data_IF_050357963937
#
_entry.id   IF_050357963937
#
_cell.length_a   1.000
_cell.length_b   1.000
_cell.length_c   1.000
_cell.angle_alpha   90.00
_cell.angle_beta   90.00
_cell.angle_gamma   90.00
#
_symmetry.space_group_name_H-M   'P 1'
#
loop_
_entity.id
_entity.type
_entity.pdbx_description
1 polymer ?
#
# COMPACT_ATOMS: atom_id res chain seq x y z
N UNK A 1 33.25 -26.16 -7.05
CA UNK A 1 33.11 -25.81 -8.06
C UNK A 1 31.59 -24.45 -8.33
N UNK A 2 32.28 -23.13 -8.64
CA UNK A 2 31.05 -22.34 -8.19
C UNK A 2 30.39 -21.92 -9.64
N UNK A 3 28.77 -22.46 -8.93
CA UNK A 3 28.24 -22.65 -9.86
C UNK A 3 27.88 -21.42 -10.85
N UNK A 4 28.20 -21.03 -11.82
CA UNK A 4 28.18 -19.80 -12.84
C UNK A 4 26.81 -19.87 -12.78
N UNK A 5 26.65 -18.59 -12.12
CA UNK A 5 25.07 -17.91 -11.99
C UNK A 5 25.11 -17.02 -13.27
N UNK A 6 24.81 -17.74 -14.27
CA UNK A 6 24.33 -16.79 -15.42
C UNK A 6 23.31 -15.90 -15.51
N UNK A 7 23.95 -14.62 -15.15
CA UNK A 7 23.54 -13.57 -15.29
C UNK A 7 21.93 -13.09 -15.88
N UNK A 8 21.25 -13.40 -15.76
CA UNK A 8 19.64 -12.18 -15.81
C UNK A 8 19.87 -11.45 -14.56
N UNK A 9 20.81 -10.33 -14.71
CA UNK A 9 20.77 -9.55 -13.77
C UNK A 9 19.86 -8.76 -14.44
N UNK A 10 18.93 -8.56 -13.00
CA UNK A 10 17.34 -7.52 -13.10
C UNK A 10 17.77 -6.54 -14.05
N UNK A 11 16.74 -5.91 -15.00
CA UNK A 11 16.86 -4.37 -15.73
C UNK A 11 17.69 -3.50 -14.92
N UNK A 12 17.40 -3.34 -13.82
CA UNK A 12 17.47 -2.15 -12.38
C UNK A 12 19.00 -2.53 -12.42
N UNK A 13 19.14 -3.43 -12.39
CA UNK A 13 21.09 -3.75 -12.11
C UNK A 13 21.58 -3.11 -13.03
N UNK A 14 20.96 -3.33 -14.55
CA UNK A 14 22.14 -3.65 -15.54
C UNK A 14 21.78 -1.85 -15.42
N UNK A 15 20.74 -0.82 -15.17
CA UNK A 15 20.85 0.65 -15.64
C UNK A 15 21.60 0.97 -14.20
N UNK A 16 21.35 0.56 -13.06
CA UNK A 16 22.31 0.98 -11.93
C UNK A 16 24.05 0.72 -12.13
N UNK A 17 24.35 -0.73 -13.25
CA UNK A 17 25.66 -0.76 -13.23
C UNK A 17 26.42 0.55 -15.11
N UNK A 18 25.07 0.90 -15.21
CA UNK A 18 25.84 2.22 -16.14
C UNK A 18 26.04 3.36 -15.43
N UNK A 19 25.59 3.63 -14.55
CA UNK A 19 25.57 5.39 -13.26
C UNK A 19 26.79 4.84 -12.65
N UNK A 20 26.55 3.57 -12.41
CA UNK A 20 28.21 3.34 -11.23
C UNK A 20 27.43 3.22 -9.52
N UNK A 21 26.72 3.45 -9.76
CA UNK A 21 25.60 3.85 -8.21
C UNK A 21 24.84 2.26 -7.97
N UNK A 22 24.98 1.97 -6.55
CA UNK A 22 24.76 0.96 -6.06
C UNK A 22 23.23 0.75 -6.04
N UNK A 23 22.81 -0.76 -6.39
CA UNK A 23 21.15 -1.14 -6.39
C UNK A 23 20.63 -0.67 -4.95
N UNK A 24 19.50 0.18 -5.31
CA UNK A 24 18.86 0.49 -3.87
C UNK A 24 18.53 -0.40 -3.58
N UNK A 25 18.63 -0.67 -1.73
CA UNK A 25 18.26 -1.81 -1.16
C UNK A 25 16.67 -2.03 -0.97
N UNK A 26 16.30 -0.66 -1.16
CA UNK A 26 14.51 -0.81 -1.49
C UNK A 26 13.83 -0.92 -2.32
N UNK A 27 14.97 -1.40 -3.28
CA UNK A 27 14.04 -1.59 -5.04
C UNK A 27 13.51 -2.93 -4.98
N UNK A 28 12.14 -2.59 -5.72
CA UNK A 28 11.29 -4.35 -5.57
C UNK A 28 12.05 -5.09 -6.94
N UNK A 29 13.33 -5.86 -6.51
CA UNK A 29 13.92 -6.86 -7.60
C UNK A 29 12.49 -7.83 -7.02
N UNK A 30 11.54 -7.97 -8.47
CA UNK A 30 10.77 -8.86 -8.68
C UNK A 30 11.76 -10.38 -9.08
N UNK A 31 11.83 -11.69 -8.06
CA UNK A 31 12.12 -12.58 -8.83
C UNK A 31 11.62 -13.45 -9.75
N UNK A 32 10.47 -12.61 -10.29
CA UNK A 32 9.99 -12.80 -11.78
C UNK A 32 10.67 -12.70 -12.48
N UNK A 33 10.81 -13.70 -13.85
CA UNK A 33 11.44 -13.51 -14.94
C UNK A 33 10.92 -12.39 -15.78
N UNK A 34 11.78 -12.13 -16.66
CA UNK A 34 11.14 -11.18 -17.46
C UNK A 34 10.04 -11.44 -18.18
N UNK A 35 8.59 -10.70 -18.46
CA UNK A 35 7.88 -10.93 -19.57
C UNK A 35 8.10 -10.86 -20.72
N UNK A 36 7.17 -11.48 -22.13
CA UNK A 36 6.94 -11.05 -23.26
C UNK A 36 6.13 -10.47 -24.06
N UNK A 37 6.18 -9.37 -25.04
CA UNK A 37 5.06 -8.71 -25.68
C UNK A 37 3.84 -9.66 -25.34
N UNK A 38 3.76 -10.91 -25.75
CA UNK A 38 2.20 -11.34 -25.75
C UNK A 38 1.72 -11.29 -24.44
N UNK A 39 2.62 -12.03 -23.24
CA UNK A 39 2.45 -12.02 -22.14
C UNK A 39 1.73 -10.18 -21.42
N UNK A 40 2.70 -9.29 -21.71
CA UNK A 40 2.27 -8.15 -21.48
C UNK A 40 1.45 -7.78 -21.49
N UNK A 41 0.32 -8.22 -22.99
CA UNK A 41 -0.98 -7.98 -23.33
C UNK A 41 -1.98 -8.75 -23.12
N UNK A 42 -1.92 -10.16 -22.54
CA UNK A 42 -2.92 -10.65 -21.94
C UNK A 42 -2.91 -10.25 -20.48
N UNK A 43 -1.82 -9.62 -20.13
CA UNK A 43 -1.97 -9.16 -18.09
C UNK A 43 -2.53 -8.14 -18.10
N UNK A 44 -2.12 -7.24 -19.45
CA UNK A 44 -3.11 -5.97 -19.50
C UNK A 44 -4.67 -6.18 -19.50
N UNK A 45 -4.45 -7.10 -20.30
CA UNK A 45 -6.44 -7.51 -20.35
C UNK A 45 -7.17 -8.15 -19.08
N UNK A 46 -6.38 -9.29 -18.65
CA UNK A 46 -6.81 -9.33 -17.35
C UNK A 46 -7.16 -8.18 -16.07
N UNK A 47 -6.16 -7.30 -15.95
CA UNK A 47 -6.25 -6.17 -15.18
C UNK A 47 -7.49 -5.29 -15.84
N UNK A 48 -7.64 -5.21 -16.64
CA UNK A 48 -8.88 -4.65 -17.59
C UNK A 48 -10.30 -5.19 -16.91
N UNK A 49 -10.37 -6.28 -17.12
CA UNK A 49 -11.48 -7.06 -16.56
C UNK A 49 -11.37 -7.21 -15.01
N UNK A 50 -10.22 -7.38 -14.58
CA UNK A 50 -10.30 -6.93 -12.99
C UNK A 50 -10.56 -5.67 -12.34
N UNK A 51 -10.48 -4.35 -13.46
CA UNK A 51 -11.08 -3.39 -12.66
C UNK A 51 -12.52 -3.36 -13.32
N UNK A 52 -12.88 -3.80 -14.49
CA UNK A 52 -14.50 -3.93 -14.32
C UNK A 52 -15.09 -4.30 -13.73
N UNK A 53 -14.58 -5.89 -13.18
CA UNK A 53 -15.35 -6.50 -12.19
C UNK A 53 -15.80 -5.92 -10.54
N UNK A 54 -14.37 -5.18 -10.21
CA UNK A 54 -14.41 -4.32 -9.29
C UNK A 54 -15.25 -2.88 -9.07
N UNK A 55 -15.75 -2.27 -10.57
CA UNK A 55 -16.47 -1.36 -10.64
C UNK A 55 -17.79 -2.34 -10.88
N UNK A 56 -17.84 -2.99 -11.30
CA UNK A 56 -19.43 -3.90 -10.96
C UNK A 56 -19.96 -3.26 -10.03
N UNK A 57 -18.90 -4.48 -8.75
CA UNK A 57 -19.11 -4.85 -7.46
C UNK A 57 -19.30 -3.45 -6.87
N UNK A 58 -18.65 -2.22 -7.15
CA UNK A 58 -19.04 -0.79 -6.72
C UNK A 58 -20.38 -0.29 -6.68
N UNK A 59 -20.86 -0.40 -7.80
CA UNK A 59 -22.13 -0.47 -8.88
C UNK A 59 -22.83 -0.82 -7.73
N UNK A 60 -23.37 -2.02 -7.45
CA UNK A 60 -23.81 -3.28 -6.77
C UNK A 60 -24.11 -2.85 -5.48
N UNK A 61 -23.16 -1.41 -4.99
CA UNK A 61 -23.44 -0.89 -3.44
C UNK A 61 -24.72 -0.09 -3.22
N UNK A 62 -25.63 0.63 -4.37
CA UNK A 62 -26.79 0.91 -4.93
C UNK A 62 -27.76 -0.34 -4.15
N UNK A 63 -28.01 0.04 -2.93
CA UNK A 63 -28.69 -0.68 -2.32
C UNK A 63 -30.25 0.05 -1.73
N UNK A 64 -31.19 -0.35 -1.42
CA UNK A 64 -32.44 0.18 -0.76
C UNK A 64 -32.57 1.45 -1.03
N UNK A 65 -32.48 1.84 -2.62
CA UNK A 65 -32.88 3.29 -3.05
C UNK A 65 -32.05 4.18 -3.01
N UNK A 66 -30.48 3.96 -2.00
CA UNK A 66 -29.50 4.61 -1.92
C UNK A 66 -28.51 4.68 -3.25
N UNK A 67 -27.99 5.19 -3.56
CA UNK A 67 -26.99 5.76 -4.01
C UNK A 67 -25.62 4.96 -4.56
N UNK A 68 -24.70 4.60 -4.95
CA UNK A 68 -23.49 3.93 -5.33
C UNK A 68 -22.69 4.30 -3.97
N UNK A 69 -22.09 3.90 -3.16
CA UNK A 69 -21.03 4.40 -2.18
C UNK A 69 -20.10 5.14 -3.15
N UNK A 70 -20.08 6.46 -2.08
CA UNK A 70 -18.84 7.66 -2.50
C UNK A 70 -17.50 7.33 -2.92
N UNK A 71 -17.04 6.54 -1.56
CA UNK A 71 -15.55 6.25 -1.38
C UNK A 71 -15.41 5.04 -0.22
N UNK A 72 -14.16 4.75 -0.01
CA UNK A 72 -14.14 3.32 1.06
C UNK A 72 -12.64 4.13 1.56
N UNK A 73 -12.94 3.91 3.36
CA UNK A 73 -11.31 4.39 3.69
C UNK A 73 -10.81 2.98 4.23
N UNK A 74 -9.68 2.99 3.94
CA UNK A 74 -8.72 1.90 4.08
C UNK A 74 -7.12 2.49 4.88
N UNK A 75 -6.30 1.60 5.50
CA UNK A 75 -5.16 1.96 6.13
C UNK A 75 -4.07 1.93 4.76
N UNK A 76 -2.78 3.46 5.12
CA UNK A 76 -2.46 3.80 4.13
C UNK A 76 -1.34 2.63 4.29
N UNK A 77 -0.59 1.95 5.48
CA UNK A 77 0.44 1.35 5.51
C UNK A 77 0.30 0.55 6.88
N UNK A 78 0.41 -0.37 7.40
CA UNK A 78 0.34 -1.54 8.49
C UNK A 78 1.47 -0.53 9.67
N UNK A 79 2.30 0.09 9.26
CA UNK A 79 3.02 0.47 10.18
C UNK A 79 3.22 2.42 10.30
N UNK A 80 3.55 3.22 11.03
CA UNK A 80 4.14 4.31 11.13
C UNK A 80 5.61 4.70 10.14
N UNK A 81 5.63 5.47 10.12
CA UNK A 81 6.91 5.55 9.36
C UNK A 81 8.15 5.30 9.72
N UNK A 82 9.01 4.29 9.09
CA UNK A 82 9.81 3.04 9.81
C UNK A 82 10.78 3.55 9.98
N UNK A 83 11.82 3.75 10.98
CA UNK A 83 13.07 4.07 11.11
C UNK A 83 14.17 4.04 9.75
N UNK A 84 14.87 5.11 9.43
CA UNK A 84 15.87 4.68 8.82
C UNK A 84 16.88 3.11 8.85
N UNK A 85 16.51 2.75 7.86
CA UNK A 85 17.31 1.30 6.81
C UNK A 85 16.38 0.32 7.77
N UNK A 86 15.50 0.61 8.51
CA UNK A 86 14.22 -0.70 8.88
C UNK A 86 13.31 -1.00 7.81
N UNK A 87 13.15 -0.09 7.13
CA UNK A 87 12.34 -0.23 5.56
C UNK A 87 11.94 -1.89 4.98
N UNK A 88 13.14 -3.12 4.86
CA UNK A 88 13.43 -3.74 3.88
C UNK A 88 12.65 -4.71 5.21
N UNK A 89 12.48 -4.38 6.66
CA UNK A 89 11.80 -5.64 7.64
C UNK A 89 10.13 -5.35 7.95
N UNK A 90 9.92 -3.81 7.48
CA UNK A 90 8.55 -3.92 7.96
C UNK A 90 7.48 -3.76 6.18
N UNK A 91 8.36 -3.40 5.15
CA UNK A 91 7.63 -3.33 3.97
C UNK A 91 6.66 -4.08 4.04
N UNK A 92 5.34 -3.22 3.64
CA UNK A 92 4.12 -3.40 3.49
C UNK A 92 3.35 -2.06 2.43
N UNK A 93 2.69 -2.32 1.05
CA UNK A 93 2.68 -2.01 -0.07
C UNK A 93 1.42 -2.30 -1.10
N UNK A 94 0.81 -2.97 -0.46
CA UNK A 94 -0.66 -3.93 -0.37
C UNK A 94 -1.47 -3.02 -1.01
N UNK A 95 -1.99 -2.22 0.42
CA UNK A 95 -2.90 -1.02 0.73
C UNK A 95 -2.58 0.02 -0.24
N UNK A 96 -1.69 0.33 -0.50
CA UNK A 96 -1.75 1.61 -1.57
C UNK A 96 -1.80 0.69 -3.19
N UNK A 97 -1.00 -0.70 -3.21
CA UNK A 97 -1.02 -1.09 -4.32
C UNK A 97 -2.54 -0.86 -5.41
N UNK A 98 -3.56 -1.69 -4.36
CA UNK A 98 -5.19 -1.73 -4.31
C UNK A 98 -5.27 -0.48 -5.68
N UNK A 99 -5.16 0.74 -4.97
CA UNK A 99 -5.80 1.83 -5.72
C UNK A 99 -4.92 2.16 -6.99
N UNK A 100 -3.42 1.69 -7.02
CA UNK A 100 -2.81 2.21 -8.52
C UNK A 100 -3.28 0.90 -9.61
N UNK A 101 -3.42 -0.39 -8.98
CA UNK A 101 -3.90 -1.37 -9.94
C UNK A 101 -5.23 -1.47 -10.25
N UNK A 102 -6.20 -0.69 -9.76
CA UNK A 102 -7.59 -0.26 -9.77
C UNK A 102 -7.71 1.16 -10.97
N UNK A 103 -6.33 2.21 -10.63
CA UNK A 103 -7.24 3.14 -11.34
C UNK A 103 -7.51 4.16 -10.65
N UNK A 104 -7.89 4.07 -9.27
CA UNK A 104 -8.54 4.83 -8.50
C UNK A 104 -8.28 6.02 -7.78
N UNK A 105 -8.92 6.69 -7.68
CA UNK A 105 -8.42 8.33 -6.72
C UNK A 105 -8.00 7.93 -5.95
N UNK A 106 -6.70 8.01 -4.84
CA UNK A 106 -7.12 7.81 -3.93
C UNK A 106 -6.35 9.12 -2.93
N UNK A 107 -6.64 9.68 -1.88
CA UNK A 107 -6.38 10.69 -0.83
C UNK A 107 -5.68 10.34 0.20
N UNK A 108 -4.75 10.81 0.77
CA UNK A 108 -4.03 10.57 2.28
C UNK A 108 -4.41 11.56 3.16
N UNK A 109 -4.90 10.99 4.44
CA UNK A 109 -4.58 12.53 5.72
C UNK A 109 -3.90 11.60 7.18
N UNK A 110 -3.44 12.59 7.52
CA UNK A 110 -3.27 11.49 9.08
C UNK A 110 -4.69 11.96 9.89
N UNK A 111 -4.55 11.18 10.74
CA UNK A 111 -6.28 10.78 11.85
C UNK A 111 -5.73 10.75 13.01
N UNK A 112 -4.66 10.97 13.46
CA UNK A 112 -4.25 10.97 14.70
C UNK A 112 -2.41 10.49 15.01
N UNK A 113 -1.91 10.61 16.35
CA UNK A 113 -0.54 10.07 16.27
C UNK A 113 -0.63 9.27 17.63
N UNK A 114 0.47 8.53 17.35
CA UNK A 114 0.94 7.48 18.46
C UNK A 114 1.05 8.13 19.47
N UNK A 115 0.63 7.21 20.42
CA UNK A 115 0.26 7.07 22.16
C UNK A 115 0.61 5.98 22.53
N UNK A 116 2.00 6.48 23.11
CA UNK A 116 2.75 5.15 23.78
C UNK A 116 2.01 4.15 24.83
N UNK A 117 1.07 5.03 25.41
CA UNK A 117 -0.23 4.36 26.96
C UNK A 117 -0.69 3.62 25.91
N UNK A 118 -1.88 4.15 24.79
CA UNK A 118 -2.79 3.37 24.40
C UNK A 118 -2.28 2.28 23.41
N UNK A 119 -1.34 2.79 22.69
CA UNK A 119 -0.69 1.33 21.41
C UNK A 119 0.40 0.75 21.39
N UNK A 120 -0.07 0.21 22.55
CA UNK A 120 0.97 -1.30 23.41
C UNK A 120 0.84 -2.47 22.48
N UNK A 121 2.45 -2.15 21.71
CA UNK A 121 2.91 -3.11 21.14
C UNK A 121 2.87 -5.05 21.84
N UNK A 122 2.45 -5.10 23.08
CA UNK A 122 1.85 -6.42 23.55
C UNK A 122 0.52 -6.60 23.64
N UNK A 123 -0.53 -6.10 23.03
CA UNK A 123 -1.62 -5.90 23.36
C UNK A 123 -1.91 -7.45 22.80
N UNK A 124 -2.39 -8.38 23.46
CA UNK A 124 -2.45 -9.72 23.26
C UNK A 124 -3.78 -10.16 22.45
N UNK A 125 -4.34 -9.21 22.75
CA UNK A 125 -5.80 -9.16 21.74
C UNK A 125 -5.26 -8.99 20.28
N UNK A 126 -4.60 -8.32 19.86
CA UNK A 126 -4.25 -8.41 18.47
C UNK A 126 -3.08 -9.88 18.15
N UNK A 127 -4.12 -10.71 17.74
CA UNK A 127 -3.39 -12.26 17.32
C UNK A 127 -3.20 -11.52 15.53
N UNK A 128 -2.03 -11.81 15.36
CA UNK A 128 -1.77 -11.81 13.89
C UNK A 128 -1.99 -13.14 13.49
N UNK A 129 -2.87 -12.53 12.10
CA UNK A 129 -3.71 -13.63 11.12
C UNK A 129 -2.40 -14.24 10.42
N UNK A 130 -0.88 -13.82 10.20
CA UNK A 130 -0.50 -14.20 9.30
C UNK A 130 1.08 -13.58 9.75
N UNK A 131 2.10 -14.66 9.35
CA UNK A 131 3.13 -14.68 9.61
C UNK A 131 3.77 -13.59 9.89
N UNK A 132 3.69 -12.56 8.39
CA UNK A 132 4.27 -11.50 7.96
C UNK A 132 3.74 -10.55 8.88
N UNK A 133 2.53 -10.54 9.07
CA UNK A 133 1.82 -9.77 10.50
C UNK A 133 2.33 -9.57 11.63
N UNK A 134 2.86 -10.77 12.07
CA UNK A 134 3.86 -11.01 13.20
C UNK A 134 4.92 -10.58 13.52
N UNK A 135 5.74 -10.84 12.20
CA UNK A 135 6.96 -9.94 11.81
C UNK A 135 6.78 -8.61 11.92
N UNK A 136 5.92 -7.93 11.26
CA UNK A 136 5.99 -6.41 11.93
C UNK A 136 5.36 -6.03 13.26
N UNK A 137 4.73 -6.33 13.54
CA UNK A 137 3.93 -6.33 14.95
C UNK A 137 5.92 -6.05 15.92
N UNK A 138 6.71 -7.34 15.76
CA UNK A 138 7.61 -7.68 16.53
C UNK A 138 8.53 -6.47 16.84
N UNK A 139 8.58 -5.57 15.51
CA UNK A 139 9.69 -4.48 15.27
C UNK A 139 8.76 -2.82 15.47
N UNK A 140 7.85 -3.35 16.13
CA UNK A 140 7.46 -1.65 16.67
C UNK A 140 7.40 -1.72 18.01
N UNK A 141 7.73 -0.33 18.19
CA UNK A 141 8.10 0.33 19.55
C UNK A 141 7.85 1.62 19.71
N UNK A 142 6.15 1.28 20.86
CA UNK A 142 5.57 2.67 20.63
C UNK A 142 6.06 3.72 21.21
N UNK A 143 7.08 3.63 22.54
CA UNK A 143 7.97 5.39 22.64
C UNK A 143 8.82 5.42 21.45
N UNK A 144 9.42 4.59 20.57
CA UNK A 144 10.24 5.68 19.56
C UNK A 144 9.62 5.74 18.51
N UNK A 145 8.18 5.53 18.36
CA UNK A 145 7.13 5.90 17.37
C UNK A 145 6.22 6.99 18.10
N UNK A 146 6.22 7.46 19.65
CA UNK A 146 5.64 8.53 20.14
C UNK A 146 5.59 9.84 18.85
N UNK A 147 4.04 10.24 18.90
CA UNK A 147 4.42 11.60 18.54
C UNK A 147 4.10 11.52 16.86
N UNK A 148 4.40 10.26 16.62
CA UNK A 148 3.96 9.96 14.70
C UNK A 148 2.77 10.32 14.56
N UNK A 149 2.60 10.85 12.83
CA UNK A 149 1.24 10.34 12.36
C UNK A 149 0.97 9.08 12.11
N UNK A 150 -0.17 9.03 12.51
CA UNK A 150 -0.76 8.25 12.05
C UNK A 150 -2.09 8.23 10.73
N UNK A 151 -1.90 7.55 9.26
CA UNK A 151 -2.89 7.97 8.00
C UNK A 151 -3.44 6.75 8.06
N UNK A 152 -5.19 7.69 7.31
CA UNK A 152 -5.59 7.03 6.07
C UNK A 152 -5.62 7.65 4.87
N UNK A 153 -6.05 6.41 4.13
CA UNK A 153 -6.59 6.30 2.93
C UNK A 153 -7.84 6.47 2.83
N UNK A 154 -8.68 7.43 1.79
CA UNK A 154 -9.92 7.71 1.66
C UNK A 154 -9.56 7.37 0.01
N UNK A 155 -10.38 6.40 -0.70
CA UNK A 155 -10.33 6.14 -2.06
C UNK A 155 -11.54 6.07 -2.95
N UNK A 156 -11.38 6.45 -3.89
CA UNK A 156 -12.46 6.44 -4.94
C UNK A 156 -12.75 6.32 -6.12
N UNK A 157 -13.56 6.37 -6.56
CA UNK A 157 -13.55 5.82 -8.47
C UNK A 157 -12.48 6.42 -8.84
N UNK A 158 -12.12 6.07 -10.44
CA UNK A 158 -11.19 6.88 -11.16
C UNK A 158 -12.23 8.22 -11.42
N UNK A 159 -11.30 9.14 -12.13
CA UNK A 159 -11.79 10.74 -12.37
C UNK A 159 -12.72 11.38 -11.15
N UNK A 160 -12.78 10.71 -10.03
CA UNK A 160 -13.62 11.25 -9.11
C UNK A 160 -12.25 12.14 -7.71
N UNK A 161 -11.20 12.87 -8.53
CA UNK A 161 -10.40 13.23 -7.67
C UNK A 161 -10.67 14.80 -6.76
N UNK A 162 -11.77 15.07 -7.48
CA UNK A 162 -12.44 16.57 -6.62
C UNK A 162 -13.30 16.23 -5.96
N UNK A 163 -13.75 14.59 -5.66
CA UNK A 163 -15.12 14.39 -5.04
C UNK A 163 -13.74 13.76 -3.55
N UNK A 164 -12.98 13.56 -4.06
CA UNK A 164 -11.84 12.97 -2.83
C UNK A 164 -11.68 13.69 -1.82
N UNK A 165 -11.06 14.93 -2.54
CA UNK A 165 -10.45 16.26 -2.01
C UNK A 165 -12.10 16.64 -0.78
N UNK A 166 -13.11 16.90 -1.51
CA UNK A 166 -14.22 17.21 0.04
C UNK A 166 -14.34 16.26 0.63
N UNK A 167 -14.49 14.94 0.39
CA UNK A 167 -14.82 13.77 1.32
C UNK A 167 -13.66 14.22 2.64
N UNK A 168 -12.36 14.21 2.14
CA UNK A 168 -11.17 14.33 3.09
C UNK A 168 -11.23 15.62 3.49
N UNK A 169 -11.54 16.45 3.17
CA UNK A 169 -12.06 17.66 4.07
C UNK A 169 -13.23 17.97 4.93
N UNK A 170 -14.24 17.17 4.93
CA UNK A 170 -14.97 16.70 5.85
C UNK A 170 -14.94 15.75 6.56
N UNK A 171 -13.81 14.77 6.75
CA UNK A 171 -13.03 13.97 7.83
C UNK A 171 -12.29 14.80 8.43
N UNK A 172 -11.70 15.69 7.65
CA UNK A 172 -10.64 16.47 8.73
C UNK A 172 -11.19 17.61 9.57
N UNK A 173 -12.47 18.17 9.03
CA UNK A 173 -13.33 18.74 9.77
C UNK A 173 -14.22 18.01 11.16
N UNK A 174 -14.20 16.63 11.07
CA UNK A 174 -14.66 16.25 11.74
C UNK A 174 -13.38 15.06 13.02
N UNK A 175 -12.36 15.57 12.74
CA UNK A 175 -10.85 14.82 13.11
C UNK A 175 -11.03 15.81 14.20
N UNK A 176 -11.20 17.68 14.14
CA UNK A 176 -10.82 18.60 14.35
C UNK A 176 -11.69 18.94 15.73
N UNK A 177 -13.06 18.50 16.01
CA UNK A 177 -14.34 18.33 16.34
C UNK A 177 -14.29 17.73 17.87
#
# INVERSE_FOLDING_TARGET
MPSMNFCFRQPSHRQCAKSGEPPMESACDSPSPAINLVESWDLAMECLDFRAAVLKQWNETAKDGLPPMDAYIAPVNPAVAPRHGDYSKVRYFAYTAVANVLDYSACTLPVGFVDPKADLADDKSLQPMLRETRCRLQHYDPEAYAGMPVTLQVVGKKYEAEKMIGIVKIISELLRA
#
